data_IF_175187992174
#
_entry.id   IF_175187992174
#
_cell.length_a   1.000
_cell.length_b   1.000
_cell.length_c   1.000
_cell.angle_alpha   90.00
_cell.angle_beta   90.00
_cell.angle_gamma   90.00
#
_symmetry.space_group_name_H-M   'P 1'
#
loop_
_entity.id
_entity.type
_entity.pdbx_description
1 polymer ?
#
# COMPACT_ATOMS: atom_id res chain seq x y z
N UNK A 1 28.32 14.43 -29.74
CA UNK A 1 28.49 15.53 -28.37
C UNK A 1 27.68 14.73 -27.94
N UNK A 2 27.39 14.27 -26.22
CA UNK A 2 27.28 13.88 -25.15
C UNK A 2 25.55 14.07 -24.70
N UNK A 3 24.89 13.80 -24.88
CA UNK A 3 23.49 13.64 -22.94
C UNK A 3 23.45 12.19 -22.97
N UNK A 4 24.10 11.62 -22.22
CA UNK A 4 23.93 10.41 -21.35
C UNK A 4 23.15 10.98 -20.31
N UNK A 5 21.96 10.97 -20.43
CA UNK A 5 20.87 11.17 -18.87
C UNK A 5 21.47 10.63 -18.32
N UNK A 6 21.77 11.10 -16.96
CA UNK A 6 22.39 10.36 -15.93
C UNK A 6 21.44 8.99 -15.24
N UNK A 7 21.16 8.02 -16.22
CA UNK A 7 20.60 6.72 -15.30
C UNK A 7 20.31 7.41 -13.58
N UNK A 8 19.92 7.88 -13.00
CA UNK A 8 19.30 7.59 -11.57
C UNK A 8 18.60 6.16 -11.34
N UNK A 9 19.81 5.35 -11.30
CA UNK A 9 19.63 4.39 -10.43
C UNK A 9 19.32 4.03 -9.36
N UNK A 10 18.28 4.83 -8.92
CA UNK A 10 17.58 4.54 -8.03
C UNK A 10 15.86 4.26 -8.36
N UNK A 11 16.54 2.31 -7.98
CA UNK A 11 15.25 1.59 -8.31
C UNK A 11 13.82 2.46 -7.27
N UNK A 12 13.24 2.92 -8.34
CA UNK A 12 12.04 4.04 -7.67
C UNK A 12 10.87 2.81 -6.68
N UNK A 13 10.85 3.53 -5.24
CA UNK A 13 9.98 2.87 -4.54
C UNK A 13 8.82 2.83 -4.78
N UNK A 14 7.97 1.82 -4.68
CA UNK A 14 6.41 1.94 -5.35
C UNK A 14 5.90 1.72 -3.75
N UNK A 15 4.86 2.81 -4.03
CA UNK A 15 3.60 2.45 -3.00
C UNK A 15 2.44 2.59 -3.53
N UNK A 16 1.96 0.77 -3.39
CA UNK A 16 0.63 0.25 -4.21
C UNK A 16 -1.01 0.67 -2.93
N UNK A 17 -1.68 1.59 -3.29
CA UNK A 17 -2.88 1.61 -2.51
C UNK A 17 -4.25 0.64 -2.81
N UNK A 18 -4.52 0.08 -2.01
CA UNK A 18 -5.32 -1.17 -2.27
C UNK A 18 -4.95 -2.50 -2.77
N UNK A 19 -3.78 -2.51 -2.35
CA UNK A 19 -3.22 -4.26 -2.51
C UNK A 19 -3.85 -5.62 -2.26
N UNK A 20 -5.20 -5.28 -1.49
CA UNK A 20 -5.81 -6.21 -1.51
C UNK A 20 -6.98 -6.45 -1.95
N UNK A 21 -6.96 -5.88 -3.24
CA UNK A 21 -8.35 -5.39 -4.66
C UNK A 21 -8.05 -6.06 -4.97
N UNK A 22 -8.63 -6.88 -5.79
CA UNK A 22 -8.76 -8.02 -7.48
C UNK A 22 -7.85 -7.71 -7.83
N UNK A 23 -6.90 -6.37 -8.87
CA UNK A 23 -6.27 -5.98 -9.62
C UNK A 23 -5.15 -5.47 -8.61
N UNK A 24 -5.19 -5.10 -7.45
CA UNK A 24 -3.87 -4.45 -6.52
C UNK A 24 -3.36 -6.04 -6.16
N UNK A 25 -3.66 -6.70 -6.33
CA UNK A 25 -3.21 -8.09 -6.08
C UNK A 25 -2.04 -8.45 -7.50
N UNK A 26 -2.14 -8.56 -8.36
CA UNK A 26 -1.55 -8.48 -9.52
C UNK A 26 -0.53 -7.95 -9.27
N UNK A 27 -0.88 -6.45 -9.61
CA UNK A 27 0.27 -5.40 -9.72
C UNK A 27 0.95 -5.43 -8.33
N UNK A 28 0.72 -5.99 -7.19
CA UNK A 28 1.67 -5.97 -5.95
C UNK A 28 2.81 -7.09 -6.31
N UNK A 29 2.37 -8.46 -7.04
CA UNK A 29 3.07 -9.19 -7.31
C UNK A 29 4.44 -8.75 -8.85
N UNK A 30 3.82 -7.90 -9.83
CA UNK A 30 4.28 -7.91 -10.87
C UNK A 30 5.28 -7.03 -10.20
N UNK A 31 5.01 -6.03 -9.28
CA UNK A 31 6.09 -5.10 -8.57
C UNK A 31 7.12 -5.84 -7.66
N UNK A 32 7.12 -6.88 -6.78
CA UNK A 32 8.13 -7.64 -6.14
C UNK A 32 8.58 -8.79 -7.25
N UNK A 33 8.26 -8.38 -8.40
CA UNK A 33 9.05 -9.77 -9.30
C UNK A 33 9.78 -8.95 -9.67
N UNK A 34 9.53 -7.79 -10.22
CA UNK A 34 10.75 -6.87 -10.69
C UNK A 34 11.77 -6.47 -9.94
N UNK A 35 11.39 -7.05 -8.58
CA UNK A 35 12.81 -6.50 -7.93
C UNK A 35 13.13 -5.24 -7.30
N UNK A 36 11.70 -4.39 -7.58
CA UNK A 36 11.14 -2.88 -6.38
C UNK A 36 10.70 -3.00 -5.25
N UNK A 37 11.50 -2.10 -4.13
CA UNK A 37 11.12 -1.76 -3.21
C UNK A 37 9.57 -1.69 -3.26
N UNK A 38 8.62 -2.29 -2.44
CA UNK A 38 7.34 -2.06 -2.60
C UNK A 38 6.62 -2.08 -1.67
N UNK A 39 5.58 -0.79 -1.37
CA UNK A 39 5.23 -0.77 0.18
C UNK A 39 3.47 -0.75 -0.35
N UNK A 40 2.98 -1.22 0.48
CA UNK A 40 1.44 -1.55 0.42
C UNK A 40 0.62 -0.88 1.75
N UNK A 41 0.11 -0.41 1.16
CA UNK A 41 -0.77 0.40 2.38
C UNK A 41 -1.95 0.09 2.88
N UNK A 42 -2.56 -0.35 3.83
CA UNK A 42 -3.61 -0.73 4.59
C UNK A 42 -4.16 0.09 5.53
N UNK A 43 -5.68 -0.14 5.27
CA UNK A 43 -6.58 1.10 6.01
C UNK A 43 -7.39 -0.15 7.27
N UNK A 44 -7.36 0.55 8.37
CA UNK A 44 -7.14 -0.05 9.63
C UNK A 44 -8.82 -1.02 9.32
N UNK A 45 -9.87 -0.61 8.23
CA UNK A 45 -10.90 -1.28 8.30
C UNK A 45 -10.90 -2.84 7.29
N UNK A 46 -9.63 -2.64 6.67
CA UNK A 46 -9.33 -4.11 5.79
C UNK A 46 -7.84 -4.76 6.89
N UNK A 47 -7.95 -4.52 7.85
CA UNK A 47 -6.67 -5.04 8.71
C UNK A 47 -7.67 -6.20 9.93
N UNK A 48 -8.92 -5.49 9.71
CA UNK A 48 -10.03 -6.97 10.60
C UNK A 48 -10.76 -8.18 9.66
N UNK A 49 -10.38 -8.18 8.64
CA UNK A 49 -11.05 -9.04 7.69
C UNK A 49 -10.24 -10.30 7.52
N UNK A 50 -10.36 -11.44 7.72
CA UNK A 50 -9.55 -12.45 7.67
C UNK A 50 -8.50 -13.10 6.52
N UNK A 51 -9.74 -12.28 4.88
CA UNK A 51 -9.58 -12.91 3.96
C UNK A 51 -8.12 -12.34 3.33
N UNK A 52 -8.36 -10.92 4.05
CA UNK A 52 -7.57 -9.69 4.05
C UNK A 52 -6.11 -9.88 4.27
N UNK A 53 -5.89 -10.02 5.80
CA UNK A 53 -4.85 -11.00 6.44
C UNK A 53 -3.96 -11.59 5.72
N UNK A 54 -4.96 -12.82 4.70
CA UNK A 54 -3.84 -13.77 4.38
C UNK A 54 -3.31 -13.15 3.00
N UNK A 55 -3.46 -12.09 2.68
CA UNK A 55 -3.14 -11.85 1.37
C UNK A 55 -1.65 -10.85 1.38
N UNK A 56 -2.16 -9.96 2.92
CA UNK A 56 -1.13 -9.16 3.62
C UNK A 56 0.03 -9.83 4.06
N UNK A 57 0.13 -10.97 4.37
CA UNK A 57 0.95 -12.28 4.91
C UNK A 57 1.57 -12.41 3.39
N UNK A 58 0.96 -13.00 2.76
CA UNK A 58 1.32 -13.59 1.07
C UNK A 58 2.36 -12.47 1.04
N UNK A 59 2.20 -11.30 0.77
CA UNK A 59 3.12 -10.10 0.31
C UNK A 59 4.02 -9.97 1.39
N UNK A 60 4.01 -9.86 2.32
CA UNK A 60 5.34 -9.99 3.68
C UNK A 60 6.24 -11.25 3.41
N UNK A 61 5.86 -12.26 2.89
CA UNK A 61 6.46 -12.87 2.81
C UNK A 61 7.31 -13.18 1.20
N UNK A 62 7.09 -12.45 0.22
CA UNK A 62 7.88 -11.95 -0.74
C UNK A 62 8.35 -11.45 -0.67
N UNK A 63 8.30 -10.48 0.51
CA UNK A 63 9.38 -8.83 1.03
C UNK A 63 8.55 -7.25 0.89
N UNK A 64 7.18 -7.81 0.68
CA UNK A 64 6.48 -6.41 0.31
C UNK A 64 6.64 -5.89 1.65
N UNK A 65 6.71 -4.28 2.11
CA UNK A 65 6.83 -3.51 3.00
C UNK A 65 5.43 -2.81 3.39
N UNK A 66 4.61 -3.18 4.55
CA UNK A 66 3.20 -2.86 4.88
C UNK A 66 3.13 -1.72 5.71
N UNK A 67 2.70 -0.48 5.06
CA UNK A 67 2.47 0.60 6.02
C UNK A 67 1.17 0.64 6.25
N UNK A 68 1.00 0.13 7.93
CA UNK A 68 -0.66 0.80 8.52
C UNK A 68 -1.05 2.11 8.84
N UNK A 69 -2.19 3.02 8.07
CA UNK A 69 -2.61 4.07 7.97
C UNK A 69 -3.29 4.17 9.55
N UNK A 70 -2.98 4.57 10.79
CA UNK A 70 -3.59 5.28 11.92
C UNK A 70 -4.40 6.27 11.62
N UNK A 71 -5.36 6.01 11.24
CA UNK A 71 -6.84 7.37 11.37
C UNK A 71 -7.38 7.93 13.02
N UNK A 72 -6.87 8.19 13.75
CA UNK A 72 -8.16 9.26 14.54
C UNK A 72 -8.14 10.21 14.15
N UNK A 73 -8.28 10.68 13.32
CA UNK A 73 -8.36 12.11 12.50
C UNK A 73 -9.29 12.16 11.36
N UNK A 74 -9.23 10.91 10.38
CA UNK A 74 -9.85 11.34 9.63
C UNK A 74 -11.41 10.11 9.60
N UNK A 75 -11.43 9.69 10.50
CA UNK A 75 -13.21 9.18 11.06
C UNK A 75 -13.71 10.24 11.91
N UNK A 76 -13.00 11.32 12.81
CA UNK A 76 -13.52 12.40 12.87
C UNK A 76 -14.18 13.64 12.27
N UNK A 77 -13.55 13.56 10.86
CA UNK A 77 -13.86 14.22 9.51
C UNK A 77 -14.96 13.83 8.72
N UNK A 78 -14.97 12.26 8.78
CA UNK A 78 -16.34 11.61 8.24
C UNK A 78 -17.79 11.25 9.13
N UNK A 79 -17.26 11.16 10.75
CA UNK A 79 -18.35 11.06 11.38
C UNK A 79 -19.35 12.88 11.59
N UNK A 80 -20.43 12.93 11.02
CA UNK A 80 -21.57 13.70 11.03
C UNK A 80 -21.51 14.41 12.51
N UNK A 81 -20.85 16.41 12.39
CA UNK A 81 -20.79 16.66 13.86
C UNK A 81 -22.19 16.62 14.46
N UNK A 82 -22.32 15.84 15.76
CA UNK A 82 -23.33 16.08 16.62
C UNK A 82 -23.45 17.10 16.90
N UNK A 83 -24.83 17.79 15.97
CA UNK A 83 -25.92 18.69 16.67
C UNK A 83 -26.16 18.69 17.89
N UNK A 84 -25.87 18.99 19.07
CA UNK A 84 -25.85 19.13 20.03
C UNK A 84 -27.14 19.73 20.02
N UNK A 85 -28.90 19.14 20.48
CA UNK A 85 -29.72 19.79 20.69
C UNK A 85 -29.68 19.87 22.58
#
# INVERSE_FOLDING_TARGET
>A
MTAAVPSATTKGRVLIVGATGFIGQFVTEASLNSGRPTYILIRPSSAGNPSKTKIIKAFQDKGAIVLHVQTPLFSLLLSPFPLDN
#
